data_IF_689567499281
#
_entry.id   IF_689567499281
#
_cell.length_a   1.000
_cell.length_b   1.000
_cell.length_c   1.000
_cell.angle_alpha   90.00
_cell.angle_beta   90.00
_cell.angle_gamma   90.00
#
_symmetry.space_group_name_H-M   'P 1'
#
loop_
_entity.id
_entity.type
_entity.pdbx_description
1 polymer ?
#
# COMPACT_ATOMS: atom_id res chain seq x y z
N UNK A 1 -15.06 -22.06 -21.75
CA UNK A 1 -14.80 -20.59 -20.87
C UNK A 1 -14.50 -19.47 -21.72
N UNK A 2 -15.62 -18.71 -21.83
CA UNK A 2 -15.35 -17.60 -22.81
C UNK A 2 -14.02 -16.33 -21.98
N UNK A 3 -13.06 -16.13 -22.60
CA UNK A 3 -12.20 -15.49 -21.97
C UNK A 3 -11.85 -13.92 -22.73
N UNK A 4 -13.10 -13.60 -21.81
CA UNK A 4 -13.31 -12.20 -22.06
C UNK A 4 -12.13 -11.22 -21.37
N UNK A 5 -11.32 -10.60 -22.23
CA UNK A 5 -10.45 -9.88 -21.88
C UNK A 5 -11.15 -8.49 -21.43
N UNK A 6 -11.26 -8.10 -20.71
CA UNK A 6 -12.31 -6.50 -20.38
C UNK A 6 -10.76 -5.90 -20.84
N UNK A 7 -11.36 -4.51 -21.59
CA UNK A 7 -9.91 -3.80 -21.82
C UNK A 7 -10.43 -2.47 -20.97
N UNK A 8 -8.93 -1.78 -20.90
CA UNK A 8 -9.13 -0.81 -19.70
C UNK A 8 -10.02 0.40 -20.19
N UNK A 9 -10.33 0.56 -21.49
CA UNK A 9 -11.38 1.71 -22.16
C UNK A 9 -12.76 1.22 -21.69
N UNK A 10 -13.21 0.27 -21.13
CA UNK A 10 -14.83 0.02 -21.07
C UNK A 10 -14.52 0.17 -18.81
N UNK A 11 -13.41 0.15 -18.58
CA UNK A 11 -13.19 0.63 -17.07
C UNK A 11 -13.42 1.95 -16.51
N UNK A 12 -13.83 2.48 -15.68
CA UNK A 12 -14.18 3.71 -15.28
C UNK A 12 -12.95 4.39 -15.07
N UNK A 13 -13.08 5.63 -16.05
CA UNK A 13 -11.96 6.52 -16.25
C UNK A 13 -11.20 7.03 -15.26
N UNK A 14 -12.12 7.54 -14.20
CA UNK A 14 -11.30 7.68 -12.53
C UNK A 14 -10.01 6.90 -12.09
N UNK A 15 -10.55 5.83 -11.92
CA UNK A 15 -10.53 4.81 -11.52
C UNK A 15 -8.92 4.37 -12.31
N UNK A 16 -8.75 4.32 -12.96
CA UNK A 16 -8.07 4.08 -14.23
C UNK A 16 -6.71 5.17 -13.74
N UNK A 17 -7.12 6.73 -14.00
CA UNK A 17 -6.77 7.96 -13.84
C UNK A 17 -5.92 7.25 -12.23
N UNK A 18 -6.71 7.52 -11.41
CA UNK A 18 -6.14 6.91 -9.77
C UNK A 18 -4.78 6.21 -9.52
N UNK A 19 -5.07 4.64 -10.49
CA UNK A 19 -4.13 4.02 -10.63
C UNK A 19 -2.97 4.34 -11.22
N UNK A 20 -2.90 4.87 -12.30
CA UNK A 20 -2.03 5.34 -13.44
C UNK A 20 -0.79 6.38 -12.67
N UNK A 21 -1.43 7.66 -11.61
CA UNK A 21 -1.28 8.53 -10.80
C UNK A 21 -0.30 7.62 -9.46
N UNK A 22 -1.08 6.91 -8.84
CA UNK A 22 -0.67 6.14 -7.81
C UNK A 22 0.84 5.91 -8.43
N UNK A 23 0.71 4.76 -9.44
CA UNK A 23 1.84 4.03 -9.80
C UNK A 23 3.44 4.92 -10.51
N UNK A 24 2.92 5.61 -11.11
CA UNK A 24 3.91 7.04 -11.14
C UNK A 24 4.29 7.73 -10.75
N UNK A 25 3.78 7.67 -9.15
CA UNK A 25 4.50 8.12 -7.73
C UNK A 25 5.65 7.52 -7.35
N UNK A 26 5.60 5.91 -7.44
CA UNK A 26 6.37 5.17 -7.32
C UNK A 26 7.83 5.39 -7.73
N UNK A 27 8.04 5.68 -9.01
CA UNK A 27 8.84 6.68 -9.77
C UNK A 27 9.73 7.39 -9.10
N UNK A 28 9.11 8.23 -8.65
CA UNK A 28 9.60 9.54 -8.10
C UNK A 28 10.20 9.48 -6.84
N UNK A 29 11.37 10.51 -6.51
CA UNK A 29 11.13 10.66 -5.34
C UNK A 29 10.58 10.91 -4.24
N UNK A 30 10.34 10.40 -2.66
CA UNK A 30 9.36 10.39 -1.82
C UNK A 30 9.92 11.37 -0.79
N UNK A 31 9.31 11.51 0.22
CA UNK A 31 9.66 11.87 1.45
C UNK A 31 10.81 11.44 2.12
N UNK A 32 11.48 9.96 2.29
CA UNK A 32 11.98 8.98 2.67
C UNK A 32 13.21 8.49 1.80
N UNK A 33 12.31 7.73 0.61
CA UNK A 33 13.30 7.18 -0.52
C UNK A 33 13.56 8.07 -1.65
N UNK A 34 14.52 7.30 -2.10
CA UNK A 34 14.95 7.85 -3.76
C UNK A 34 13.77 7.00 -4.93
N UNK A 35 14.15 7.97 -5.96
CA UNK A 35 12.81 7.07 -6.76
C UNK A 35 13.34 5.62 -7.04
N UNK A 36 14.78 5.67 -6.85
CA UNK A 36 15.44 3.68 -7.23
C UNK A 36 15.06 2.99 -5.92
N UNK A 37 15.07 3.60 -5.19
CA UNK A 37 14.86 2.47 -4.03
C UNK A 37 13.19 2.29 -4.15
N UNK A 38 12.39 3.43 -4.17
CA UNK A 38 10.88 3.24 -4.10
C UNK A 38 10.55 2.09 -5.21
N UNK A 39 11.13 2.26 -6.54
CA UNK A 39 11.02 1.42 -7.65
C UNK A 39 11.19 0.03 -7.00
N UNK A 40 12.31 -0.18 -6.58
CA UNK A 40 13.35 -1.82 -6.21
C UNK A 40 12.20 -1.91 -4.62
N UNK A 41 11.71 -1.61 -4.51
CA UNK A 41 10.63 -1.84 -3.21
C UNK A 41 9.27 -1.81 -3.59
N UNK A 42 9.05 -1.14 -4.62
CA UNK A 42 7.86 -1.57 -5.69
C UNK A 42 7.54 -2.73 -5.79
N UNK A 43 8.84 -3.03 -7.09
CA UNK A 43 9.07 -4.70 -7.45
C UNK A 43 8.82 -5.79 -6.63
N UNK A 44 9.85 -4.99 -5.30
CA UNK A 44 9.51 -6.26 -4.35
C UNK A 44 8.30 -6.46 -3.61
N UNK A 45 7.56 -5.43 -3.81
CA UNK A 45 6.28 -6.04 -3.28
C UNK A 45 5.41 -6.50 -4.39
N UNK A 46 5.75 -6.47 -5.71
CA UNK A 46 5.22 -7.35 -6.91
C UNK A 46 5.52 -9.13 -6.16
N UNK A 47 6.67 -8.89 -6.38
CA UNK A 47 7.58 -10.39 -6.33
C UNK A 47 6.49 -10.91 -5.28
N UNK A 48 6.17 -10.50 -3.89
CA UNK A 48 5.56 -10.73 -3.08
C UNK A 48 4.26 -11.54 -3.27
N UNK A 49 3.61 -10.54 -3.63
CA UNK A 49 2.00 -10.69 -4.17
C UNK A 49 2.01 -11.75 -5.07
N UNK A 50 2.96 -12.28 -6.22
CA UNK A 50 2.82 -12.48 -6.73
C UNK A 50 3.07 -14.09 -7.03
N UNK A 51 3.92 -14.58 -5.09
CA UNK A 51 3.49 -15.27 -4.98
C UNK A 51 2.91 -16.48 -5.14
N UNK A 52 2.50 -17.66 -5.26
CA UNK A 52 1.41 -18.85 -5.10
C UNK A 52 1.63 -20.02 -3.97
N UNK A 53 2.92 -19.63 -3.64
CA UNK A 53 2.88 -20.52 -2.08
C UNK A 53 2.37 -20.11 -1.07
N UNK A 54 2.09 -20.76 -0.13
CA UNK A 54 1.71 -20.88 1.39
C UNK A 54 2.47 -19.82 1.96
N UNK A 55 1.97 -18.85 2.73
CA UNK A 55 2.58 -17.90 3.90
C UNK A 55 2.63 -19.01 4.70
N UNK A 56 4.15 -19.38 4.99
CA UNK A 56 4.60 -19.55 6.45
C UNK A 56 4.66 -18.94 7.35
N UNK A 57 4.49 -19.35 8.77
CA UNK A 57 4.52 -18.57 9.76
C UNK A 57 5.91 -17.94 9.83
N UNK A 58 6.05 -16.36 10.11
CA UNK A 58 7.14 -15.87 10.09
C UNK A 58 7.50 -15.79 10.98
N UNK A 59 8.96 -16.94 11.22
CA UNK A 59 9.60 -17.23 12.67
C UNK A 59 10.53 -17.31 11.87
N UNK A 60 11.97 -16.33 12.62
CA UNK A 60 12.91 -16.16 11.99
C UNK A 60 13.52 -15.33 10.60
N UNK A 61 14.25 -15.14 10.00
CA UNK A 61 14.58 -14.73 8.75
C UNK A 61 14.36 -15.13 7.21
N UNK A 62 13.34 -13.76 6.92
CA UNK A 62 12.44 -13.86 5.45
C UNK A 62 14.03 -14.60 4.21
N UNK A 63 13.04 -15.46 3.48
CA UNK A 63 13.75 -15.71 2.10
C UNK A 63 13.96 -14.94 0.84
N UNK A 64 13.53 -13.80 1.29
CA UNK A 64 13.17 -12.43 0.21
C UNK A 64 14.79 -12.54 -0.37
N UNK A 65 15.67 -12.42 0.23
CA UNK A 65 17.17 -12.10 0.05
C UNK A 65 17.32 -13.00 -1.02
N UNK A 66 16.94 -14.28 -0.95
CA UNK A 66 17.65 -15.05 -2.32
C UNK A 66 16.84 -14.79 -3.36
N UNK A 67 15.96 -13.73 -3.39
CA UNK A 67 15.10 -13.50 -4.63
C UNK A 67 15.71 -12.14 -5.09
N UNK A 68 16.41 -11.29 -4.53
CA UNK A 68 16.37 -10.12 -4.98
C UNK A 68 17.65 -10.13 -5.75
N UNK A 69 17.61 -9.00 -6.50
CA UNK A 69 19.34 -8.48 -7.21
C UNK A 69 20.54 -8.20 -6.51
N UNK A 70 21.58 -9.08 -7.27
CA UNK A 70 23.09 -8.63 -6.08
C UNK A 70 22.62 -7.37 -5.76
N UNK A 71 22.94 -6.43 -6.74
CA UNK A 71 22.92 -4.91 -6.26
C UNK A 71 21.25 -4.02 -5.54
N UNK A 72 21.37 -3.38 -4.80
CA UNK A 72 20.15 -3.18 -3.82
C UNK A 72 20.76 -1.37 -3.29
N UNK A 73 19.56 -0.79 -3.86
CA UNK A 73 20.27 0.59 -3.76
C UNK A 73 19.05 0.79 -1.90
N UNK A 74 18.00 0.39 -1.82
CA UNK A 74 17.30 0.30 -0.26
C UNK A 74 17.94 -0.87 0.32
N UNK A 75 18.01 -0.61 1.73
CA UNK A 75 18.35 -1.21 2.80
C UNK A 75 17.63 -2.85 2.83
N UNK A 76 18.61 -4.10 2.92
CA UNK A 76 18.06 -5.20 2.98
C UNK A 76 16.73 -5.46 4.09
N UNK A 77 16.76 -4.52 4.97
CA UNK A 77 15.73 -4.98 6.06
C UNK A 77 13.87 -4.44 5.64
N UNK A 78 14.34 -2.79 4.73
CA UNK A 78 13.05 -2.37 3.37
C UNK A 78 13.00 -3.60 2.80
N UNK A 79 13.24 -4.35 2.12
CA UNK A 79 13.12 -5.22 0.75
C UNK A 79 12.51 -6.63 1.91
N UNK A 80 12.92 -7.12 3.12
CA UNK A 80 11.96 -7.59 4.16
C UNK A 80 10.99 -7.35 4.75
N UNK A 81 11.01 -6.14 5.02
CA UNK A 81 9.70 -5.63 5.55
C UNK A 81 8.86 -5.57 4.41
N UNK A 82 9.10 -4.53 3.54
CA UNK A 82 7.95 -4.82 2.31
C UNK A 82 7.47 -5.96 1.88
N UNK A 83 7.87 -7.37 1.54
CA UNK A 83 8.20 -8.30 1.06
C UNK A 83 6.64 -9.56 1.85
N UNK A 84 7.09 -8.83 3.84
CA UNK A 84 6.29 -9.30 4.61
C UNK A 84 4.90 -8.53 4.40
N UNK A 85 4.97 -7.28 4.69
CA UNK A 85 3.78 -6.80 4.48
C UNK A 85 3.04 -6.97 3.16
N UNK A 86 3.50 -7.17 2.75
CA UNK A 86 2.79 -7.31 0.80
C UNK A 86 2.28 -8.66 0.76
N UNK A 87 2.66 -9.21 1.41
CA UNK A 87 2.63 -11.29 1.60
C UNK A 87 1.62 -11.22 2.67
N UNK A 88 1.49 -11.20 3.96
CA UNK A 88 0.97 -11.64 4.90
C UNK A 88 1.05 -10.63 5.85
N UNK A 89 0.29 -9.21 6.47
CA UNK A 89 0.15 -8.17 7.10
C UNK A 89 -0.41 -8.62 8.22
N UNK A 90 -1.32 -9.60 8.50
CA UNK A 90 -2.05 -10.14 9.54
C UNK A 90 -1.07 -11.17 10.74
N UNK A 91 0.03 -11.20 10.00
CA UNK A 91 1.07 -12.48 10.71
C UNK A 91 2.32 -11.10 11.82
N UNK A 92 1.86 -10.26 11.45
CA UNK A 92 3.27 -9.30 12.06
C UNK A 92 3.19 -9.12 13.28
N UNK A 93 4.25 -9.15 14.07
CA UNK A 93 3.95 -8.86 15.20
C UNK A 93 4.34 -7.28 15.92
N UNK A 94 4.19 -6.62 16.83
CA UNK A 94 4.95 -5.27 17.15
C UNK A 94 6.20 -5.65 17.59
N UNK A 95 7.23 -6.40 18.29
CA UNK A 95 8.23 -6.70 18.06
C UNK A 95 9.24 -6.69 16.55
N UNK A 96 8.17 -7.37 15.96
CA UNK A 96 9.14 -7.45 14.60
C UNK A 96 8.58 -5.45 13.89
N UNK A 97 7.72 -4.93 14.34
CA UNK A 97 8.02 -3.71 13.63
C UNK A 97 9.11 -2.85 14.40
N UNK A 98 9.42 -3.18 16.06
CA UNK A 98 10.79 -2.42 16.46
C UNK A 98 11.73 -2.59 16.16
N UNK A 99 11.84 -4.03 15.59
CA UNK A 99 13.48 -4.32 15.31
C UNK A 99 13.00 -3.46 13.72
N UNK A 100 12.30 -3.65 12.85
CA UNK A 100 12.26 -3.11 12.02
C UNK A 100 12.73 -1.64 11.61
N UNK A 101 11.86 -1.06 12.74
CA UNK A 101 12.17 0.60 13.23
C UNK A 101 13.13 0.87 13.81
N UNK A 102 13.95 -0.17 14.48
CA UNK A 102 15.76 -0.04 15.15
C UNK A 102 16.63 0.43 13.71
N UNK A 103 16.46 -0.36 12.78
CA UNK A 103 17.12 -0.16 11.22
C UNK A 103 16.65 0.93 10.35
N UNK A 104 15.67 1.29 10.63
CA UNK A 104 15.13 2.27 9.56
C UNK A 104 13.93 3.43 10.31
N UNK A 105 14.28 4.62 9.87
CA UNK A 105 13.25 5.66 10.58
C UNK A 105 12.10 5.20 10.24
N UNK A 106 11.19 5.49 11.66
CA UNK A 106 9.68 4.92 11.50
C UNK A 106 8.51 5.84 10.75
N UNK A 107 9.08 6.92 9.95
CA UNK A 107 8.22 7.01 8.77
C UNK A 107 8.57 6.64 7.62
N UNK A 108 10.15 6.69 7.33
CA UNK A 108 10.38 5.66 6.33
C UNK A 108 9.40 4.36 6.05
N UNK A 109 9.25 3.90 7.31
CA UNK A 109 8.37 2.65 6.97
C UNK A 109 7.29 3.19 6.78
N UNK A 110 6.64 4.23 7.25
CA UNK A 110 5.23 4.51 6.76
C UNK A 110 4.96 4.58 5.50
N UNK A 111 6.11 5.19 4.83
CA UNK A 111 6.29 5.17 3.27
C UNK A 111 6.36 4.16 2.75
N UNK A 112 7.06 3.50 3.06
CA UNK A 112 7.20 1.85 3.14
C UNK A 112 5.65 1.32 2.63
N UNK A 113 5.11 1.32 3.76
CA UNK A 113 3.69 0.73 3.56
C UNK A 113 2.48 1.23 2.84
N UNK A 114 3.07 2.88 2.61
CA UNK A 114 2.50 3.24 1.16
C UNK A 114 2.63 2.67 -0.02
N UNK A 115 3.80 2.19 -0.33
CA UNK A 115 4.26 1.38 -1.35
C UNK A 115 3.33 0.13 -1.28
N UNK A 116 3.77 -0.56 -0.61
CA UNK A 116 2.72 -1.80 -0.60
C UNK A 116 1.07 -1.67 -0.65
N UNK A 117 0.68 -0.73 -0.20
CA UNK A 117 -0.91 -0.25 0.10
C UNK A 117 -1.36 -0.08 -1.27
N UNK A 118 -0.55 0.88 -2.43
CA UNK A 118 -0.32 1.06 -3.36
C UNK A 118 -0.50 0.13 -4.60
N UNK A 119 0.30 -0.98 -5.00
CA UNK A 119 0.87 -2.52 -5.61
C UNK A 119 -0.37 -3.15 -5.53
N UNK A 120 -0.63 -3.56 -3.62
CA UNK A 120 -1.68 -4.68 -4.00
C UNK A 120 -2.65 -4.41 -4.38
N UNK A 121 -3.80 -3.14 -4.49
CA UNK A 121 -5.09 -3.39 -5.12
C UNK A 121 -4.87 -3.27 -5.95
N UNK A 122 -3.94 -2.43 -7.25
CA UNK A 122 -3.45 -1.81 -8.55
C UNK A 122 -3.45 -3.96 -9.28
N UNK A 123 -2.45 -4.45 -8.40
CA UNK A 123 -2.27 -6.07 -9.02
C UNK A 123 -3.50 -6.58 -9.01
N UNK A 124 -3.86 -6.70 -7.47
CA UNK A 124 -5.67 -7.63 -7.71
C UNK A 124 -6.50 -6.83 -8.39
N UNK A 125 -6.71 -5.25 -9.04
CA UNK A 125 -7.66 -4.94 -9.93
C UNK A 125 -7.08 -5.17 -11.39
N UNK A 126 -5.81 -4.94 -11.65
CA UNK A 126 -4.98 -5.77 -13.03
C UNK A 126 -5.79 -7.42 -13.22
N UNK A 127 -5.18 -8.32 -12.26
CA UNK A 127 -5.51 -9.64 -12.05
C UNK A 127 -6.81 -10.11 -12.82
N UNK A 128 -7.69 -9.11 -11.88
CA UNK A 128 -9.49 -9.41 -11.81
C UNK A 128 -9.75 -9.03 -13.61
N UNK A 129 -9.30 -8.55 -14.13
CA UNK A 129 -9.74 -8.21 -15.81
C UNK A 129 -8.51 -9.12 -16.48
N UNK A 130 -7.59 -9.93 -15.92
CA UNK A 130 -7.10 -10.16 -16.94
C UNK A 130 -6.21 -9.72 -17.82
N UNK A 131 -5.91 -8.18 -17.04
CA UNK A 131 -4.55 -7.54 -17.62
C UNK A 131 -3.60 -7.54 -17.66
N UNK A 132 -2.50 -7.26 -18.29
CA UNK A 132 -1.07 -7.63 -17.99
C UNK A 132 -0.61 -7.84 -17.28
N UNK A 133 0.86 -8.00 -16.12
CA UNK A 133 1.08 -7.49 -15.19
C UNK A 133 1.61 -5.56 -15.25
N UNK A 134 1.77 -5.52 -13.71
CA UNK A 134 1.92 -4.04 -13.56
C UNK A 134 3.47 -3.66 -14.11
N UNK A 135 3.57 -2.83 -14.64
CA UNK A 135 4.95 -2.08 -14.77
C UNK A 135 5.05 -0.85 -13.80
N UNK A 136 5.84 -0.90 -13.07
CA UNK A 136 6.45 0.03 -12.41
C UNK A 136 7.53 0.93 -13.64
N UNK A 137 7.44 2.13 -13.67
CA UNK A 137 8.75 3.03 -15.08
C UNK A 137 9.79 3.14 -14.44
N UNK A 138 10.54 3.80 -15.21
CA UNK A 138 11.93 4.10 -14.64
C UNK A 138 12.11 4.91 -14.08
N UNK A 139 12.63 4.64 -12.74
CA UNK A 139 13.45 5.69 -11.52
C UNK A 139 13.57 7.34 -12.19
N UNK A 140 13.38 7.89 -11.41
CA UNK A 140 13.77 9.39 -11.58
C UNK A 140 14.48 9.75 -10.34
N UNK A 141 15.62 10.54 -10.94
CA UNK A 141 16.45 10.73 -10.28
C UNK A 141 15.94 12.18 -8.87
N UNK A 142 16.67 12.32 -8.03
CA UNK A 142 16.83 13.11 -7.19
C UNK A 142 16.74 12.55 -5.65
N UNK A 143 16.60 13.63 -4.56
CA UNK A 143 17.05 13.17 -2.88
C UNK A 143 15.29 13.35 -2.80
N UNK A 144 14.92 12.41 -1.80
CA UNK A 144 14.14 12.48 -0.94
C UNK A 144 13.78 13.87 -0.19
N UNK A 145 12.86 14.26 -0.02
CA UNK A 145 12.81 15.93 0.91
C UNK A 145 12.73 15.80 1.81
N UNK A 146 12.62 14.57 2.79
CA UNK A 146 12.69 14.29 4.19
C UNK A 146 11.95 15.40 4.87
N UNK A 147 10.96 15.78 4.40
CA UNK A 147 9.89 16.63 5.21
C UNK A 147 9.15 16.28 6.06
N UNK A 148 9.06 16.04 7.92
CA UNK A 148 8.80 16.33 9.15
C UNK A 148 7.52 17.20 9.38
N UNK A 149 5.93 16.40 9.18
CA UNK A 149 5.03 17.34 9.77
C UNK A 149 5.36 17.91 10.87
N UNK A 150 4.84 19.04 11.72
CA UNK A 150 4.73 18.94 12.87
C UNK A 150 3.68 18.62 13.76
N UNK A 151 4.56 18.46 15.02
CA UNK A 151 3.03 17.56 15.96
C UNK A 151 3.07 16.37 15.77
N UNK A 152 4.29 14.90 15.61
CA UNK A 152 4.40 14.01 15.03
C UNK A 152 4.28 13.18 16.63
N UNK A 153 3.15 12.73 16.76
CA UNK A 153 2.86 11.95 18.24
C UNK A 153 2.45 10.40 18.25
N UNK A 154 2.88 9.80 19.56
CA UNK A 154 2.68 7.80 19.14
C UNK A 154 1.12 7.74 18.75
N UNK A 155 0.48 6.83 17.53
CA UNK A 155 -0.78 6.50 18.02
C UNK A 155 -1.10 5.79 19.18
N UNK A 156 -2.57 6.05 19.32
CA UNK A 156 -3.24 5.11 19.87
C UNK A 156 -3.03 3.80 19.97
N UNK A 157 -3.92 3.26 18.57
CA UNK A 157 -4.09 1.97 17.96
C UNK A 157 -2.90 1.26 17.16
N UNK A 158 -2.25 2.71 16.20
CA UNK A 158 -1.52 2.06 15.21
C UNK A 158 0.14 1.69 16.10
N UNK A 159 0.83 1.18 15.52
CA UNK A 159 2.26 1.15 15.73
C UNK A 159 3.01 2.63 15.29
N UNK A 160 2.65 2.36 14.23
CA UNK A 160 3.13 4.08 13.60
C UNK A 160 3.22 5.67 14.02
N UNK A 161 3.96 6.20 13.90
CA UNK A 161 3.68 7.94 14.21
C UNK A 161 2.63 8.03 13.34
N UNK A 162 1.78 9.13 13.92
CA UNK A 162 0.60 9.80 13.39
C UNK A 162 0.96 11.50 14.08
N UNK A 163 0.21 12.25 12.92
CA UNK A 163 -0.06 13.71 13.28
C UNK A 163 -1.15 13.75 13.79
N UNK A 164 -0.56 14.48 15.65
CA UNK A 164 -1.87 14.76 16.56
C UNK A 164 -2.83 15.58 16.40
N UNK A 165 -3.91 15.68 17.72
CA UNK A 165 -4.05 14.39 18.45
C UNK A 165 -4.14 13.30 17.68
N UNK A 166 -3.56 12.19 18.53
CA UNK A 166 -3.92 10.66 18.28
C UNK A 166 -5.01 10.23 18.16
N UNK A 167 -6.30 10.63 18.52
CA UNK A 167 -8.11 10.39 18.86
C UNK A 167 -8.52 11.36 17.94
N UNK A 168 -8.06 11.65 17.04
CA UNK A 168 -8.75 13.29 16.44
C UNK A 168 -9.98 12.41 15.11
N UNK A 169 -9.27 10.98 14.75
CA UNK A 169 -10.11 10.35 13.71
C UNK A 169 -9.52 8.67 13.64
N UNK A 170 -10.63 7.84 12.97
CA UNK A 170 -10.62 6.63 12.95
C UNK A 170 -8.75 6.55 12.64
N UNK A 171 -8.46 4.96 13.20
CA UNK A 171 -7.34 4.70 13.26
C UNK A 171 -6.56 4.37 11.78
N UNK A 172 -7.38 3.64 10.74
CA UNK A 172 -7.20 3.76 9.43
C UNK A 172 -6.64 5.10 8.84
N UNK A 173 -7.42 6.30 8.99
CA UNK A 173 -7.59 7.50 8.26
C UNK A 173 -6.18 8.05 8.48
N UNK A 174 -5.60 8.19 10.18
CA UNK A 174 -4.05 8.58 10.69
C UNK A 174 -3.03 7.48 10.03
N UNK A 175 -3.44 6.46 9.92
CA UNK A 175 -2.15 5.61 9.91
C UNK A 175 -1.07 5.97 8.53
N UNK A 176 -1.50 7.33 7.82
CA UNK A 176 -0.34 7.99 6.84
C UNK A 176 -0.21 9.38 7.07
N UNK A 177 -0.76 9.97 8.16
CA UNK A 177 -1.04 11.26 8.47
C UNK A 177 0.75 12.31 8.37
N UNK A 178 1.58 10.92 8.93
CA UNK A 178 3.06 11.42 9.27
C UNK A 178 3.71 11.90 8.26
N UNK A 179 3.22 11.24 7.07
CA UNK A 179 3.93 11.13 5.63
C UNK A 179 3.09 11.60 4.77
N UNK A 180 2.83 13.14 4.79
CA UNK A 180 1.56 13.75 3.76
C UNK A 180 1.21 13.60 2.57
N UNK A 181 2.64 12.68 1.79
CA UNK A 181 2.83 13.14 0.35
C UNK A 181 2.28 11.12 0.24
N UNK A 182 2.68 10.76 0.97
CA UNK A 182 2.09 9.11 0.87
C UNK A 182 0.36 9.04 1.06
N UNK A 183 0.18 9.62 2.31
CA UNK A 183 -0.93 9.78 2.82
C UNK A 183 -1.99 10.69 1.14
N UNK A 184 -1.71 11.28 0.67
CA UNK A 184 -2.55 12.54 -0.37
C UNK A 184 -2.60 11.17 -2.09
N UNK A 185 -1.61 10.44 -1.80
CA UNK A 185 -1.43 9.35 -2.88
C UNK A 185 -2.62 8.48 -2.92
N UNK A 186 -2.23 7.73 -1.07
CA UNK A 186 -3.20 6.37 -0.87
C UNK A 186 -4.82 7.72 -0.62
N UNK A 187 -5.02 7.96 -0.58
CA UNK A 187 -6.65 8.62 -0.60
C UNK A 187 -7.05 9.06 -1.47
N UNK A 188 -6.26 9.70 -2.03
CA UNK A 188 -6.51 9.86 -4.00
C UNK A 188 -7.21 8.55 -4.67
N UNK A 189 -5.97 7.32 -4.63
CA UNK A 189 -6.68 6.48 -4.85
C UNK A 189 -7.92 5.37 -4.14
N UNK A 190 -7.87 5.81 -2.87
CA UNK A 190 -8.91 5.04 -2.21
C UNK A 190 -10.11 5.47 -2.44
N UNK A 191 -10.60 7.18 -2.90
CA UNK A 191 -11.67 7.55 -3.24
C UNK A 191 -12.11 7.41 -4.78
N UNK A 192 -11.30 6.71 -5.38
CA UNK A 192 -11.55 6.26 -6.76
C UNK A 192 -11.98 4.84 -6.75
N UNK A 193 -11.26 3.78 -5.90
CA UNK A 193 -11.59 2.21 -5.76
C UNK A 193 -12.64 2.21 -4.99
N UNK A 194 -13.20 3.13 -3.54
CA UNK A 194 -14.02 2.65 -2.41
C UNK A 194 -15.09 4.05 -2.95
N UNK A 195 -15.22 4.42 -1.87
CA UNK A 195 -16.28 5.55 -1.67
C UNK A 195 -15.53 6.56 -0.85
N UNK A 196 -15.88 7.40 -1.57
CA UNK A 196 -14.71 9.11 -1.62
C UNK A 196 -15.49 9.91 0.16
N UNK A 197 -14.40 9.88 0.74
CA UNK A 197 -14.16 10.47 2.10
C UNK A 197 -15.48 11.09 2.93
N UNK A 198 -16.28 11.86 1.71
CA UNK A 198 -17.25 13.05 2.16
C UNK A 198 -18.59 11.76 2.32
N UNK A 199 -18.49 10.65 0.94
CA UNK A 199 -19.56 10.28 0.90
C UNK A 199 -19.67 8.80 2.37
N UNK A 200 -18.87 8.95 2.72
CA UNK A 200 -18.64 7.82 3.39
C UNK A 200 -19.85 7.70 4.61
N UNK A 201 -20.34 8.80 4.93
CA UNK A 201 -21.20 8.75 5.96
C UNK A 201 -22.56 8.78 5.27
N UNK A 202 -22.90 9.09 4.20
CA UNK A 202 -24.42 8.82 3.59
C UNK A 202 -24.56 7.07 2.97
N UNK A 203 -25.54 6.81 3.90
CA UNK A 203 -25.85 5.05 3.75
C UNK A 203 -26.77 4.76 2.64
N UNK A 204 -26.85 5.93 1.57
CA UNK A 204 -27.68 5.41 0.48
C UNK A 204 -26.55 6.09 -1.04
N UNK A 205 -25.62 6.73 -0.61
CA UNK A 205 -24.65 6.58 -1.69
C UNK A 205 -23.65 5.32 -2.38
N UNK A 206 -23.80 5.62 -3.46
CA UNK A 206 -24.18 3.93 -4.51
C UNK A 206 -22.58 4.71 -5.56
N UNK A 207 -22.01 3.59 -6.20
CA UNK A 207 -21.19 3.79 -7.04
C UNK A 207 -21.49 2.71 -8.13
N UNK A 208 -22.19 3.11 -9.20
CA UNK A 208 -22.83 2.33 -10.74
C UNK A 208 -23.99 1.82 -10.00
N UNK A 209 -24.10 0.72 -10.74
CA UNK A 209 -25.30 -0.69 -10.06
C UNK A 209 -25.20 -0.95 -8.69
N UNK A 210 -24.34 -1.34 -7.92
CA UNK A 210 -24.36 -1.78 -6.77
C UNK A 210 -24.58 -0.92 -5.78
N UNK A 211 -25.62 -1.53 -5.04
CA UNK A 211 -25.77 -0.64 -4.18
C UNK A 211 -24.99 -0.38 -2.92
N UNK A 212 -25.13 0.74 -1.70
CA UNK A 212 -24.62 0.71 -0.54
C UNK A 212 -24.11 -1.24 0.08
N UNK A 213 -25.04 -1.29 0.10
CA UNK A 213 -25.04 -2.37 1.40
C UNK A 213 -24.56 -4.12 0.92
N UNK A 214 -24.55 -4.02 -1.34
CA UNK A 214 -23.68 -4.78 -1.67
C UNK A 214 -22.10 -4.31 -2.05
N UNK A 215 -21.61 -3.09 -2.01
CA UNK A 215 -20.20 -2.62 -1.57
C UNK A 215 -20.03 -2.89 -0.45
N UNK A 216 -20.91 -2.71 0.71
CA UNK A 216 -19.71 -3.17 2.39
C UNK A 216 -19.88 -4.81 2.07
N UNK A 217 -20.55 -5.02 1.60
CA UNK A 217 -20.50 -7.04 1.45
C UNK A 217 -19.32 -7.51 1.04
N UNK A 218 -19.11 -6.95 -0.11
CA UNK A 218 -17.72 -7.15 -0.81
C UNK A 218 -16.43 -6.25 0.18
N UNK A 219 -16.68 -5.52 0.85
CA UNK A 219 -15.45 -4.96 1.83
C UNK A 219 -15.41 -5.57 2.29
N UNK A 220 -16.44 -5.98 3.31
CA UNK A 220 -16.11 -7.00 4.49
C UNK A 220 -15.61 -8.18 3.94
N UNK A 221 -16.04 -8.91 3.09
CA UNK A 221 -15.62 -10.41 2.85
C UNK A 221 -14.18 -10.36 2.13
N UNK A 222 -13.48 -9.34 1.31
CA UNK A 222 -12.25 -8.93 1.44
C UNK A 222 -11.65 -8.64 2.55
N UNK A 223 -12.14 -7.75 3.42
CA UNK A 223 -11.20 -8.18 5.02
C UNK A 223 -11.76 -9.34 5.66
N UNK A 224 -12.48 -10.06 5.57
CA UNK A 224 -12.06 -11.60 6.28
C UNK A 224 -11.08 -12.11 5.41
N UNK A 225 -11.25 -12.53 4.09
CA UNK A 225 -10.41 -12.66 3.38
C UNK A 225 -8.62 -12.53 3.89
N UNK A 226 -8.26 -11.52 3.96
CA UNK A 226 -7.15 -10.95 4.76
C UNK A 226 -6.83 -10.72 6.06
N UNK A 227 -7.73 -11.29 6.73
CA UNK A 227 -7.53 -11.65 8.14
C UNK A 227 -7.39 -9.98 8.98
N UNK A 228 -7.96 -9.17 8.06
CA UNK A 228 -8.80 -7.77 8.99
C UNK A 228 -9.16 -7.58 10.05
N UNK A 229 -8.78 -7.32 11.30
CA UNK A 229 -9.68 -7.08 12.06
C UNK A 229 -10.48 -5.48 12.05
N UNK A 230 -9.41 -4.82 11.90
CA UNK A 230 -10.46 -3.30 11.90
C UNK A 230 -11.52 -3.09 11.32
#
# INVERSE_FOLDING_TARGET
>A
MVNTTISLGEVRQDLVRAHNQAIAALSKPGTWWTGAQRRELALTAQLAISELEPVAPWVGISTVANKLPASLTAPKIAHDAIYRISRHAATLTREWYEKVTAEINPLAFVELCGIACTIAPVMAFRRSLGLPALEVGSAESGQPSNNEPDNIVAAQLNWVPVVGPADKDAAVVQAFTAVPETNRVIWAMADAQYIPDKEMVDPNWTRGTLSRVQMELIATRVSQQRECFY
#
